data_IF_666682046750
#
_entry.id   IF_666682046750
#
_cell.length_a   1.000
_cell.length_b   1.000
_cell.length_c   1.000
_cell.angle_alpha   90.00
_cell.angle_beta   90.00
_cell.angle_gamma   90.00
#
_symmetry.space_group_name_H-M   'P 1'
#
loop_
_entity.id
_entity.type
_entity.pdbx_description
1 polymer ?
#
# COMPACT_ATOMS: atom_id res chain seq x y z
N UNK A 1 10.59 -8.54 1.22
CA UNK A 1 9.55 -8.95 -0.09
C UNK A 1 10.10 -9.86 -0.77
N UNK A 2 9.07 -11.26 -0.89
CA UNK A 2 10.15 -11.86 -1.28
C UNK A 2 9.39 -12.48 -3.00
N UNK A 3 8.40 -11.86 -3.37
CA UNK A 3 7.16 -12.43 -3.72
C UNK A 3 6.70 -10.90 -4.80
N UNK A 4 7.43 -10.58 -5.44
CA UNK A 4 7.07 -8.57 -5.74
C UNK A 4 6.01 -8.90 -6.86
N UNK A 5 6.14 -10.36 -7.64
CA UNK A 5 5.18 -10.03 -8.93
C UNK A 5 4.00 -10.76 -8.05
N UNK A 6 3.79 -11.47 -7.26
CA UNK A 6 2.18 -11.83 -6.56
C UNK A 6 1.68 -10.49 -5.44
N UNK A 7 2.71 -9.85 -5.37
CA UNK A 7 2.68 -8.61 -4.87
C UNK A 7 1.50 -7.64 -5.58
N UNK A 8 2.17 -7.13 -6.73
CA UNK A 8 2.00 -6.87 -7.75
C UNK A 8 0.17 -7.05 -8.26
N UNK A 9 0.27 -8.65 -8.99
CA UNK A 9 -0.71 -8.91 -9.48
C UNK A 9 -2.03 -9.20 -8.21
N UNK A 10 -1.93 -9.32 -7.00
CA UNK A 10 -2.90 -8.89 -5.83
C UNK A 10 -3.57 -7.55 -6.09
N UNK A 11 -2.68 -6.44 -5.75
CA UNK A 11 -3.00 -5.37 -6.17
C UNK A 11 -3.75 -4.93 -7.83
N UNK A 12 -3.15 -5.68 -8.73
CA UNK A 12 -4.16 -4.97 -9.67
C UNK A 12 -4.96 -5.95 -10.10
N UNK A 13 -5.55 -7.16 -9.94
CA UNK A 13 -6.37 -7.40 -9.48
C UNK A 13 -7.66 -6.64 -9.17
N UNK A 14 -7.35 -6.07 -7.72
CA UNK A 14 -8.51 -4.84 -7.18
C UNK A 14 -8.70 -4.04 -7.60
N UNK A 15 -7.69 -3.41 -7.92
CA UNK A 15 -7.62 -2.04 -8.33
C UNK A 15 -8.50 -2.55 -9.89
N UNK A 16 -8.04 -3.14 -11.09
CA UNK A 16 -9.31 -3.69 -12.10
C UNK A 16 -10.45 -3.58 -12.10
N UNK A 17 -10.75 -3.94 -10.50
CA UNK A 17 -12.70 -4.31 -10.56
C UNK A 17 -13.04 -2.92 -9.86
N UNK A 18 -11.76 -1.98 -9.50
CA UNK A 18 -12.42 -0.99 -8.81
C UNK A 18 -13.37 0.22 -9.93
N UNK A 19 -12.92 0.04 -10.83
CA UNK A 19 -13.11 0.84 -12.08
C UNK A 19 -12.39 1.90 -12.41
N UNK A 20 -11.56 2.27 -11.35
CA UNK A 20 -10.54 3.40 -11.55
C UNK A 20 -9.38 2.81 -12.56
N UNK A 21 -8.77 4.03 -12.97
CA UNK A 21 -7.52 3.17 -14.09
C UNK A 21 -6.07 4.66 -13.69
N UNK A 22 -4.84 4.57 -14.44
CA UNK A 22 -3.95 5.04 -13.76
C UNK A 22 -3.85 6.30 -15.03
N UNK A 23 -4.80 6.55 -15.33
CA UNK A 23 -5.23 7.80 -16.00
C UNK A 23 -5.76 9.07 -15.40
N UNK A 24 -6.53 8.40 -14.26
CA UNK A 24 -7.35 8.94 -13.27
C UNK A 24 -6.12 9.99 -12.41
N UNK A 25 -6.33 11.64 -12.93
CA UNK A 25 -5.67 12.43 -11.98
C UNK A 25 -4.86 12.24 -10.75
N UNK A 26 -4.62 11.25 -10.04
CA UNK A 26 -3.78 11.38 -8.57
C UNK A 26 -5.37 10.73 -7.67
N UNK A 27 -5.26 9.47 -7.10
CA UNK A 27 -6.24 8.94 -6.25
C UNK A 27 -5.84 8.70 -4.76
N UNK A 28 -6.78 8.46 -4.05
CA UNK A 28 -6.25 8.41 -2.78
C UNK A 28 -6.71 6.86 -2.33
N UNK A 29 -5.54 6.08 -2.18
CA UNK A 29 -6.03 4.86 -1.59
C UNK A 29 -6.39 4.35 -0.21
N UNK A 30 -7.55 3.71 -0.01
CA UNK A 30 -6.61 2.87 1.73
C UNK A 30 -6.95 1.47 1.50
N UNK A 31 -6.11 0.81 2.10
CA UNK A 31 -6.17 -0.48 2.64
C UNK A 31 -6.24 -0.85 4.04
N UNK A 32 -7.20 -1.55 4.14
CA UNK A 32 -7.38 -2.54 5.44
C UNK A 32 -6.92 -3.58 5.59
N UNK A 33 -5.64 -3.52 6.29
CA UNK A 33 -4.93 -5.06 6.68
C UNK A 33 -3.64 -5.35 6.24
N UNK A 34 -2.71 -4.79 5.63
CA UNK A 34 -1.57 -4.73 4.98
C UNK A 34 -0.57 -5.86 5.39
N UNK A 35 -0.80 -6.12 6.49
CA UNK A 35 0.15 -7.08 7.05
C UNK A 35 1.42 -6.55 7.61
N UNK A 36 2.43 -7.58 7.40
CA UNK A 36 3.93 -7.02 7.49
C UNK A 36 4.44 -6.47 6.35
N UNK A 37 3.88 -5.80 5.10
CA UNK A 37 4.03 -5.13 4.26
C UNK A 37 3.42 -3.71 3.80
N UNK A 38 4.62 -2.78 3.55
CA UNK A 38 3.85 -1.32 3.10
C UNK A 38 3.91 -1.84 0.82
N UNK A 39 4.04 -2.56 0.36
CA UNK A 39 4.39 -3.13 -0.81
C UNK A 39 3.11 -2.68 -1.62
N UNK A 40 1.84 -2.70 -1.26
CA UNK A 40 1.04 -2.38 -1.57
C UNK A 40 0.51 -0.45 -1.97
N UNK A 41 1.30 0.19 -1.08
CA UNK A 41 1.46 1.32 -1.67
C UNK A 41 2.74 1.88 -2.10
N UNK A 42 3.56 1.02 -2.27
CA UNK A 42 4.86 1.70 -3.97
C UNK A 42 4.09 1.21 -4.97
N UNK A 43 3.33 0.07 -4.83
CA UNK A 43 2.54 -0.52 -6.39
C UNK A 43 1.59 0.23 -6.59
N UNK A 44 0.68 1.04 -5.73
CA UNK A 44 -0.58 2.25 -5.75
C UNK A 44 0.07 3.64 -6.59
N UNK A 45 1.31 4.15 -5.76
CA UNK A 45 2.26 5.32 -6.68
C UNK A 45 2.18 5.13 -7.99
N UNK A 46 2.68 4.00 -8.46
CA UNK A 46 2.98 3.66 -10.16
C UNK A 46 1.59 3.44 -10.79
N UNK A 47 0.79 3.61 -10.41
CA UNK A 47 -0.61 3.83 -11.02
C UNK A 47 -1.57 5.01 -10.95
N UNK A 48 -1.08 5.93 -9.79
CA UNK A 48 -0.55 7.19 -10.15
C UNK A 48 -1.44 7.82 -8.42
N UNK A 49 -1.15 7.09 -7.57
CA UNK A 49 -1.96 7.53 -5.85
C UNK A 49 -1.10 8.32 -5.95
N UNK A 50 -1.92 9.52 -5.15
CA UNK A 50 -1.54 10.55 -4.80
C UNK A 50 -1.25 10.58 -2.91
N UNK A 51 -1.65 9.51 -2.83
CA UNK A 51 -1.60 9.59 -1.04
C UNK A 51 -2.10 8.09 -1.01
N UNK A 52 -1.25 7.29 -0.12
CA UNK A 52 -1.86 5.91 0.45
C UNK A 52 -2.28 5.90 1.88
N UNK A 53 -3.28 5.48 2.42
CA UNK A 53 -3.28 4.80 3.71
C UNK A 53 -3.14 3.53 3.63
N UNK A 54 -2.09 2.79 4.48
CA UNK A 54 -2.47 1.58 4.90
C UNK A 54 -2.72 1.15 6.40
N UNK A 55 -3.51 0.66 6.95
CA UNK A 55 -4.61 0.70 7.80
C UNK A 55 -4.40 -1.13 8.70
N UNK A 56 -3.76 -0.91 10.16
CA UNK A 56 -3.38 -2.28 10.68
C UNK A 56 -3.94 -2.39 12.19
N UNK A 57 -4.22 -3.03 12.43
CA UNK A 57 -3.78 -2.80 14.48
C UNK A 57 -2.37 -2.84 15.05
N UNK A 58 -1.64 -3.16 14.36
CA UNK A 58 -0.16 -3.30 14.88
C UNK A 58 0.70 -2.72 14.10
N UNK A 59 1.63 -2.77 13.99
CA UNK A 59 3.18 -2.47 13.90
C UNK A 59 3.76 -3.78 13.06
N UNK A 60 3.07 -4.61 12.22
CA UNK A 60 4.08 -5.21 11.72
C UNK A 60 5.05 -5.03 10.36
N UNK A 61 4.46 -4.47 9.79
CA UNK A 61 5.12 -3.78 8.52
C UNK A 61 6.50 -2.71 9.09
N UNK A 62 6.44 -2.33 9.95
CA UNK A 62 7.44 -1.42 10.54
C UNK A 62 8.34 -2.83 11.49
N UNK A 63 8.17 -3.50 12.25
CA UNK A 63 8.85 -4.06 12.94
C UNK A 63 9.36 -5.32 11.96
N UNK A 64 8.98 -5.73 10.71
CA UNK A 64 9.35 -6.58 9.93
C UNK A 64 10.73 -6.01 8.81
N UNK A 65 11.80 -6.77 8.94
CA UNK A 65 12.52 -6.53 8.43
C UNK A 65 12.71 -7.08 6.87
N UNK A 66 11.88 -6.86 6.33
CA UNK A 66 11.82 -6.98 4.74
C UNK A 66 12.28 -5.83 3.79
N UNK A 67 13.04 -6.38 2.82
CA UNK A 67 13.84 -5.95 1.94
C UNK A 67 13.39 -5.64 0.63
N UNK A 68 12.53 -4.21 0.17
CA UNK A 68 11.88 -3.84 -0.86
C UNK A 68 12.52 -3.66 -1.91
N UNK A 69 14.11 -4.30 -2.20
CA UNK A 69 14.81 -4.00 -3.33
C UNK A 69 14.31 -4.63 -4.61
N UNK A 70 13.51 -5.98 -4.30
CA UNK A 70 13.22 -6.54 -5.54
C UNK A 70 11.99 -6.41 -5.75
N UNK A 71 11.02 -5.69 -5.39
CA UNK A 71 9.57 -5.33 -5.47
C UNK A 71 10.20 -3.75 -6.09
N UNK A 72 11.11 -2.84 -5.62
CA UNK A 72 11.61 -1.95 -6.65
C UNK A 72 11.69 -2.22 -7.60
N UNK A 73 12.89 -2.94 -7.96
CA UNK A 73 13.44 -3.64 -9.30
C UNK A 73 12.33 -3.99 -10.73
N UNK A 74 11.34 -5.08 -9.57
CA UNK A 74 10.35 -5.29 -10.46
C UNK A 74 9.63 -3.81 -11.29
N UNK A 75 9.25 -3.03 -10.26
CA UNK A 75 8.40 -1.68 -10.36
C UNK A 75 9.04 -0.75 -11.66
N UNK A 76 10.77 -0.99 -10.97
CA UNK A 76 11.27 -0.17 -12.39
C UNK A 76 11.43 -0.90 -13.91
N UNK A 77 11.11 -1.92 -13.97
CA UNK A 77 10.90 -2.44 -15.05
C UNK A 77 9.80 -2.89 -16.14
N UNK A 78 8.69 -2.84 -15.09
CA UNK A 78 7.07 -2.45 -15.62
C UNK A 78 6.88 -1.10 -16.03
N UNK A 79 7.16 -0.03 -15.47
CA UNK A 79 7.04 1.36 -15.31
C UNK A 79 7.97 2.44 -15.70
N UNK A 80 7.84 2.58 -16.78
CA UNK A 80 9.23 4.03 -17.08
C UNK A 80 8.99 5.46 -16.39
N UNK A 81 7.92 5.48 -15.88
CA UNK A 81 7.83 6.54 -15.32
C UNK A 81 8.54 6.67 -13.42
N UNK A 82 8.65 5.47 -13.37
CA UNK A 82 9.21 5.38 -11.65
C UNK A 82 10.63 5.10 -11.65
N UNK A 83 11.01 5.57 -11.10
CA UNK A 83 13.11 5.71 -10.02
C UNK A 83 12.81 5.10 -8.95
N UNK A 84 12.82 3.98 -8.86
CA UNK A 84 12.96 3.67 -7.06
C UNK A 84 14.23 2.89 -7.28
N UNK A 85 14.75 3.03 -6.02
CA UNK A 85 16.17 2.90 -5.71
C UNK A 85 16.27 1.00 -6.22
N UNK A 86 17.63 0.71 -6.87
CA UNK A 86 18.01 -0.39 -7.30
C UNK A 86 17.87 -1.35 -5.91
N UNK A 87 18.01 -2.07 -6.04
CA UNK A 87 18.24 -3.58 -5.01
C UNK A 87 19.55 -3.91 -4.56
N UNK A 88 20.85 -3.01 -5.17
CA UNK A 88 21.96 -3.06 -4.50
C UNK A 88 22.10 -1.64 -3.96
N UNK A 89 21.13 -1.05 -3.91
CA UNK A 89 21.68 0.06 -2.93
C UNK A 89 21.27 -0.08 -1.44
N UNK A 90 21.58 0.62 -0.73
CA UNK A 90 21.24 0.18 1.00
C UNK A 90 19.89 0.60 1.16
N UNK A 91 19.65 -1.11 1.92
CA UNK A 91 18.09 -0.84 2.50
C UNK A 91 17.58 0.04 3.42
N UNK A 92 16.52 1.02 2.76
CA UNK A 92 15.92 1.79 3.16
C UNK A 92 15.05 1.50 4.64
N UNK A 93 14.99 1.98 5.35
CA UNK A 93 13.75 2.01 6.58
C UNK A 93 12.88 2.35 6.15
N UNK A 94 11.56 1.52 6.78
CA UNK A 94 10.22 1.75 5.93
C UNK A 94 9.39 3.48 6.01
N UNK A 95 10.32 3.98 6.85
CA UNK A 95 9.93 5.41 7.36
C UNK A 95 10.50 6.08 5.84
N UNK A 96 11.54 5.82 5.69
CA UNK A 96 11.89 6.89 4.49
C UNK A 96 11.00 6.51 2.81
N UNK A 97 10.76 4.76 3.25
CA UNK A 97 9.73 4.82 2.15
C UNK A 97 8.79 5.54 1.90
N UNK A 98 8.08 5.33 3.18
CA UNK A 98 6.65 6.09 3.45
C UNK A 98 6.75 7.21 3.51
N UNK A 99 7.77 7.90 3.78
CA UNK A 99 7.66 9.34 3.74
C UNK A 99 7.87 9.98 2.22
N UNK A 100 8.98 9.12 1.26
CA UNK A 100 9.41 9.98 -0.17
C UNK A 100 8.04 9.52 -1.45
N UNK A 101 7.13 8.27 -0.90
CA UNK A 101 5.54 7.82 -2.00
C UNK A 101 4.62 8.09 -0.99
N UNK A 102 4.78 9.20 -0.19
CA UNK A 102 3.06 9.58 -0.04
C UNK A 102 2.89 8.33 0.78
N UNK A 103 2.91 7.79 1.49
CA UNK A 103 2.14 6.31 2.21
C UNK A 103 2.16 7.07 3.49
N UNK A 104 1.07 6.14 4.34
CA UNK A 104 0.48 6.55 5.62
C UNK A 104 0.22 5.30 6.59
N UNK A 105 1.16 4.69 6.99
CA UNK A 105 1.09 3.39 7.96
C UNK A 105 0.69 3.56 9.09
N UNK A 106 -0.93 3.53 9.47
CA UNK A 106 -1.93 3.94 10.52
C UNK A 106 -2.28 2.40 11.41
N UNK A 107 -2.02 2.20 12.51
CA UNK A 107 -1.96 0.73 13.72
C UNK A 107 -2.55 1.13 14.72
N UNK A 108 -3.79 1.86 14.60
CA UNK A 108 -4.69 1.74 15.37
C UNK A 108 -6.12 1.59 14.88
N UNK A 109 -6.06 0.51 14.73
CA UNK A 109 -6.57 -0.77 13.67
C UNK A 109 -7.87 0.23 13.39
N UNK A 110 -9.15 -0.07 13.11
CA UNK A 110 -10.20 0.82 12.66
C UNK A 110 -10.63 2.42 13.60
N UNK A 111 -10.31 2.04 14.44
CA UNK A 111 -10.00 3.73 15.09
C UNK A 111 -8.78 4.77 14.20
N UNK A 112 -8.26 4.11 13.30
CA UNK A 112 -7.62 4.63 12.45
C UNK A 112 -8.41 6.02 11.16
N UNK A 113 -9.51 5.45 10.92
CA UNK A 113 -10.39 5.87 9.85
C UNK A 113 -11.11 7.40 10.64
N UNK A 114 -11.10 7.03 11.98
CA UNK A 114 -11.64 8.25 12.74
C UNK A 114 -10.69 9.60 12.26
N UNK A 115 -9.48 9.42 11.56
CA UNK A 115 -8.68 10.57 11.94
C UNK A 115 -8.39 10.70 10.24
N UNK A 116 -9.08 10.31 8.96
CA UNK A 116 -9.54 10.44 7.73
C UNK A 116 -10.72 11.26 7.76
N UNK A 117 -10.21 12.52 7.10
CA UNK A 117 -11.83 13.55 6.37
C UNK A 117 -12.30 12.62 5.40
N UNK A 118 -13.58 13.21 5.78
CA UNK A 118 -14.97 12.66 5.03
C UNK A 118 -14.72 12.67 3.76
N UNK A 119 -15.30 11.72 2.46
CA UNK A 119 -15.12 11.66 1.63
C UNK A 119 -13.42 11.95 1.04
N UNK A 120 -12.35 11.56 1.38
CA UNK A 120 -11.40 12.07 1.18
C UNK A 120 -10.47 10.48 0.48
N UNK A 121 -11.39 9.26 0.74
CA UNK A 121 -10.63 8.37 -0.43
C UNK A 121 -11.62 7.83 -1.43
N UNK A 122 -10.46 7.23 -2.50
CA UNK A 122 -11.63 6.96 -3.71
C UNK A 122 -11.21 5.74 -3.97
N UNK A 123 -10.27 5.02 -3.42
CA UNK A 123 -10.34 3.37 -3.56
C UNK A 123 -9.67 3.24 -2.06
N UNK A 124 -10.95 1.95 -2.13
CA UNK A 124 -10.46 1.03 -0.54
C UNK A 124 -10.59 -0.27 -1.34
N UNK A 125 -9.67 -1.09 -0.44
CA UNK A 125 -9.22 -2.36 -0.81
C UNK A 125 -9.33 -3.30 0.87
N UNK A 126 -9.08 -4.73 0.35
CA UNK A 126 -8.93 -5.52 1.88
C UNK A 126 -8.58 -6.15 1.28
N UNK A 127 -7.59 -7.47 1.97
CA UNK A 127 -7.81 -9.05 1.66
C UNK A 127 -7.52 -9.76 2.67
N UNK A 128 -8.34 -10.54 2.97
CA UNK A 128 -8.83 -11.65 4.06
C UNK A 128 -8.33 -10.84 5.51
N UNK A 129 -9.24 -9.67 5.86
CA UNK A 129 -9.26 -8.94 6.49
C UNK A 129 -10.59 -8.91 7.16
N UNK A 130 -12.07 -8.57 7.09
CA UNK A 130 -12.80 -8.73 7.32
C UNK A 130 -13.24 -9.73 8.02
N UNK A 131 -13.05 -10.82 8.07
CA UNK A 131 -13.74 -11.99 7.96
C UNK A 131 -13.15 -12.30 9.77
N UNK A 132 -11.86 -11.24 10.25
CA UNK A 132 -11.06 -11.17 11.46
C UNK A 132 -11.52 -10.34 12.38
N UNK A 133 -12.93 -9.66 11.77
CA UNK A 133 -13.29 -8.45 12.12
C UNK A 133 -14.43 -8.99 13.37
N UNK A 134 -13.93 -8.79 14.78
CA UNK A 134 -15.21 -9.14 15.87
C UNK A 134 -16.50 -8.11 16.07
N UNK A 135 -16.21 -6.84 15.75
CA UNK A 135 -17.29 -5.70 16.12
C UNK A 135 -18.31 -5.12 14.53
N UNK A 136 -19.21 -6.14 13.74
CA UNK A 136 -19.32 -6.32 12.43
C UNK A 136 -20.04 -4.73 12.63
N UNK A 137 -20.48 -3.75 13.00
CA UNK A 137 -20.84 -2.74 12.92
C UNK A 137 -19.54 -1.36 12.84
N UNK A 138 -18.35 -1.85 12.20
CA UNK A 138 -17.28 -1.40 11.40
C UNK A 138 -17.35 -1.90 10.50
N UNK A 139 -18.20 -3.17 10.02
CA UNK A 139 -17.78 -3.37 8.43
C UNK A 139 -19.20 -2.58 7.50
#
# INVERSE_FOLDING_TARGET
MDKPDYAYDTFLRHFNSSGLNDKDNGFTMLELGPGDSIASGVIAHCFGAKKSYLVDKGSDAIASSQNYGLLFDYLNKKFECVDFPKSSDIVKPVEEITDKWNIEYMVDGLDSLKKLEDSSVDYLWSQSVLEHIRKPEFT
#
